data_IF_477546437153
#
_entry.id   IF_477546437153
#
_cell.length_a   1.000
_cell.length_b   1.000
_cell.length_c   1.000
_cell.angle_alpha   90.00
_cell.angle_beta   90.00
_cell.angle_gamma   90.00
#
_symmetry.space_group_name_H-M   'P 1'
#
loop_
_entity.id
_entity.type
_entity.pdbx_description
1 polymer ?
#
# COMPACT_ATOMS: atom_id res chain seq x y z
N UNK A 1 27.68 20.83 5.54
CA UNK A 1 27.86 19.54 5.72
C UNK A 1 26.36 19.18 6.34
N UNK A 2 25.80 18.72 5.77
CA UNK A 2 23.98 18.59 6.54
C UNK A 2 24.37 17.31 6.75
N UNK A 3 24.07 16.99 8.04
CA UNK A 3 24.12 15.49 8.47
C UNK A 3 22.59 15.17 8.53
N UNK A 4 22.47 13.92 7.53
CA UNK A 4 21.84 12.89 7.51
C UNK A 4 21.61 12.22 8.83
N UNK A 5 20.83 12.71 9.55
CA UNK A 5 20.16 11.93 10.80
C UNK A 5 19.69 11.08 10.35
N UNK A 6 19.88 9.87 10.99
CA UNK A 6 19.33 8.43 10.53
C UNK A 6 18.28 8.37 11.54
N UNK A 7 16.68 8.21 10.54
CA UNK A 7 15.84 8.81 11.03
C UNK A 7 15.23 7.01 11.94
N UNK A 8 14.88 7.41 13.20
CA UNK A 8 14.92 6.27 14.14
C UNK A 8 13.62 5.25 13.14
N UNK A 9 14.07 3.81 13.60
CA UNK A 9 13.24 2.72 12.78
C UNK A 9 11.25 2.87 13.29
N UNK A 10 10.46 3.16 12.18
CA UNK A 10 9.01 3.38 12.67
C UNK A 10 8.49 2.19 13.20
N UNK A 11 8.90 1.47 14.43
CA UNK A 11 8.63 -0.13 15.05
C UNK A 11 7.18 -0.54 14.97
N UNK A 12 6.41 0.65 15.61
CA UNK A 12 5.08 1.32 15.05
C UNK A 12 4.14 1.12 13.60
N UNK A 13 4.96 1.36 12.93
CA UNK A 13 4.30 0.90 11.42
C UNK A 13 4.84 -0.53 10.89
N UNK A 14 5.50 -1.10 11.28
CA UNK A 14 6.01 -2.39 10.91
C UNK A 14 5.16 -3.54 11.75
N UNK A 15 4.86 -2.93 12.83
CA UNK A 15 4.14 -3.89 13.78
C UNK A 15 2.76 -4.01 13.03
N UNK A 16 2.27 -2.83 12.75
CA UNK A 16 0.75 -2.98 12.25
C UNK A 16 0.73 -3.94 10.39
N UNK A 17 2.14 -3.06 9.79
CA UNK A 17 2.07 -3.84 8.30
C UNK A 17 2.00 -5.61 8.11
N UNK A 18 2.67 -6.28 9.49
CA UNK A 18 2.90 -7.45 10.19
C UNK A 18 1.50 -8.03 10.38
N UNK A 19 0.63 -7.25 11.08
CA UNK A 19 -0.68 -7.61 11.93
C UNK A 19 -1.16 -7.28 10.37
N UNK A 20 -1.43 -6.72 9.35
CA UNK A 20 -2.22 -6.43 8.84
C UNK A 20 -1.92 -7.78 7.31
N UNK A 21 -0.58 -7.73 7.16
CA UNK A 21 -0.15 -8.70 6.38
C UNK A 21 -1.06 -10.08 5.78
N UNK A 22 -1.71 -11.19 7.29
CA UNK A 22 -2.37 -12.17 7.10
C UNK A 22 -3.64 -12.03 6.22
N UNK A 23 -4.46 -10.55 6.12
CA UNK A 23 -5.29 -10.41 5.69
C UNK A 23 -5.35 -9.84 3.80
N UNK A 24 -4.34 -10.28 3.59
CA UNK A 24 -3.92 -10.04 1.61
C UNK A 24 -4.33 -11.59 0.97
N UNK A 25 -4.67 -11.38 0.08
CA UNK A 25 -4.87 -12.76 -0.52
C UNK A 25 -3.89 -12.55 -2.17
N UNK A 26 -3.05 -13.39 -1.85
CA UNK A 26 -1.73 -13.87 -2.50
C UNK A 26 -1.92 -14.20 -3.96
N UNK A 27 -3.27 -14.51 -3.85
CA UNK A 27 -3.86 -14.65 -5.47
C UNK A 27 -4.91 -13.76 -6.07
N UNK A 28 -4.88 -12.65 -5.44
CA UNK A 28 -5.59 -11.42 -6.02
C UNK A 28 -5.16 -10.43 -6.29
N UNK A 29 -5.23 -9.90 -7.35
CA UNK A 29 -4.51 -8.65 -7.91
C UNK A 29 -5.29 -8.37 -8.91
N UNK A 30 -5.33 -6.90 -8.71
CA UNK A 30 -5.78 -5.52 -9.72
C UNK A 30 -5.18 -4.53 -10.61
N UNK A 31 -5.99 -4.76 -11.64
CA UNK A 31 -5.07 -4.10 -13.10
C UNK A 31 -6.65 -2.71 -13.34
N UNK A 32 -5.68 -1.58 -13.42
CA UNK A 32 -6.53 -0.44 -13.09
C UNK A 32 -6.24 -0.04 -15.34
N UNK A 33 -7.37 -0.11 -15.75
CA UNK A 33 -7.02 -0.15 -17.36
C UNK A 33 -7.76 1.00 -17.77
N UNK A 34 -6.67 2.43 -18.71
CA UNK A 34 -7.26 3.37 -19.05
C UNK A 34 -7.92 4.41 -18.46
N UNK A 35 -7.81 4.76 -16.83
CA UNK A 35 -8.33 5.20 -16.22
C UNK A 35 -8.91 6.72 -16.51
N UNK A 36 -10.11 7.11 -16.79
CA UNK A 36 -11.17 8.32 -16.91
C UNK A 36 -10.34 9.35 -16.39
N UNK A 37 -10.28 9.32 -15.13
CA UNK A 37 -9.84 10.45 -14.28
C UNK A 37 -8.86 9.63 -13.71
N UNK A 38 -7.43 10.16 -13.74
CA UNK A 38 -6.41 10.10 -12.87
C UNK A 38 -6.42 10.35 -11.22
N UNK A 39 -7.01 11.28 -11.15
CA UNK A 39 -7.00 11.98 -9.50
C UNK A 39 -8.39 10.79 -9.08
N UNK A 40 -8.18 9.67 -9.50
CA UNK A 40 -9.16 8.71 -8.40
C UNK A 40 -8.16 7.63 -8.41
N UNK A 41 -7.10 7.91 -8.96
CA UNK A 41 -5.94 6.49 -8.56
C UNK A 41 -5.94 6.41 -6.68
N UNK A 42 -5.71 7.35 -6.22
CA UNK A 42 -5.71 6.91 -4.92
C UNK A 42 -6.41 6.22 -4.38
N UNK A 43 -7.62 6.40 -4.58
CA UNK A 43 -8.54 6.05 -4.42
C UNK A 43 -9.38 4.50 -4.60
N UNK A 44 -8.91 4.47 -5.54
CA UNK A 44 -9.09 2.75 -6.06
C UNK A 44 -7.95 1.97 -5.07
N UNK A 45 -6.20 2.76 -5.19
CA UNK A 45 -5.51 1.59 -4.78
C UNK A 45 -5.94 1.70 -2.75
N UNK A 46 -6.80 2.74 -2.37
CA UNK A 46 -7.22 2.24 -1.05
C UNK A 46 -8.28 1.31 -0.92
N UNK A 47 -8.95 1.32 -1.74
CA UNK A 47 -10.55 0.57 -1.70
C UNK A 47 -9.61 -1.01 -2.26
N UNK A 48 -8.70 -1.08 -3.34
CA UNK A 48 -7.98 -2.31 -3.33
C UNK A 48 -7.21 -2.78 -2.22
N UNK A 49 -6.53 -2.22 -1.69
CA UNK A 49 -5.58 -2.44 -0.47
C UNK A 49 -6.62 -2.87 1.03
N UNK A 50 -7.77 -2.09 1.22
CA UNK A 50 -8.62 -2.73 2.45
C UNK A 50 -9.60 -4.17 1.84
N UNK A 51 -9.84 -4.42 0.61
CA UNK A 51 -10.33 -5.61 -0.01
C UNK A 51 -9.34 -6.86 0.07
N UNK A 52 -7.74 -6.43 0.40
CA UNK A 52 -7.08 -7.26 0.88
C UNK A 52 -6.05 -7.78 -0.48
N UNK A 53 -6.11 -6.67 -1.88
CA UNK A 53 -5.62 -7.18 -2.93
C UNK A 53 -4.24 -7.19 -2.76
N UNK A 54 -3.51 -8.03 -3.40
CA UNK A 54 -2.35 -8.18 -2.95
C UNK A 54 -0.94 -7.15 -4.16
N UNK A 55 -1.34 -6.75 -5.20
CA UNK A 55 -0.94 -5.98 -6.21
C UNK A 55 -2.03 -5.19 -6.88
N UNK A 56 -1.41 -4.07 -7.38
CA UNK A 56 -2.61 -3.30 -7.83
C UNK A 56 -1.61 -2.89 -9.18
N UNK A 57 -1.95 -2.96 -10.50
CA UNK A 57 -0.96 -2.47 -11.58
C UNK A 57 -1.80 -1.83 -12.42
#
# INVERSE_FOLDING_TARGET
METLEAQKPRVSVRKRAAAVKSFRCKNLVAVVEDPNDIRNIGTVIRNANALGVERVY
#
